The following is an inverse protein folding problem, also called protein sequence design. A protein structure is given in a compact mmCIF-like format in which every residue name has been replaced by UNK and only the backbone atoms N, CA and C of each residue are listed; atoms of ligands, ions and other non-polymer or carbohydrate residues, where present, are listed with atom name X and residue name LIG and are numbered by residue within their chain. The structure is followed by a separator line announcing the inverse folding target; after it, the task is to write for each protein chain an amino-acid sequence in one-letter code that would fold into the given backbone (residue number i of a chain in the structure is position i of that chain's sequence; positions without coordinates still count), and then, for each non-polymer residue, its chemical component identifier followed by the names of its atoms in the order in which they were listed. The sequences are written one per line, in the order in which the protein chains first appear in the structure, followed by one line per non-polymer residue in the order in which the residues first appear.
data_IF_587302342404
#
_entry.id   IF_587302342404
#
_cell.length_a   1.000
_cell.length_b   1.000
_cell.length_c   1.000
_cell.angle_alpha   90.00
_cell.angle_beta   90.00
_cell.angle_gamma   90.00
#
_symmetry.space_group_name_H-M   'P 1'
#
loop_
_entity.id
_entity.type
_entity.pdbx_description
1 polymer ?
#
# COMPACT_ATOMS: atom_id res chain seq x y z
N UNK A 1 -3.49 -12.07 8.39
CA UNK A 1 -3.63 -12.59 7.27
C UNK A 1 -2.19 -12.60 6.71
N UNK A 2 -1.57 -13.02 6.67
CA UNK A 2 -0.18 -13.35 6.22
C UNK A 2 -0.14 -14.03 4.97
N UNK A 3 0.16 -13.02 3.61
CA UNK A 3 0.29 -13.77 2.20
C UNK A 3 1.35 -15.08 2.32
N UNK A 4 1.33 -15.67 2.25
CA UNK A 4 2.46 -16.94 2.11
C UNK A 4 2.96 -17.17 0.58
N UNK A 5 1.94 -16.85 -0.45
CA UNK A 5 2.64 -16.84 -1.63
C UNK A 5 3.36 -15.26 -1.89
N UNK A 6 4.56 -14.99 -2.61
CA UNK A 6 5.11 -14.05 -3.20
C UNK A 6 4.56 -13.95 -4.51
N UNK A 7 3.34 -12.78 -5.00
CA UNK A 7 2.97 -12.83 -6.24
C UNK A 7 3.75 -12.29 -7.08
N UNK A 8 4.54 -12.37 -8.26
CA UNK A 8 5.19 -12.00 -9.08
C UNK A 8 4.82 -10.77 -9.64
N UNK A 9 5.60 -9.86 -9.10
CA UNK A 9 5.50 -8.54 -9.29
C UNK A 9 5.89 -8.57 -11.00
N UNK A 10 4.61 -7.59 -11.74
CA UNK A 10 5.16 -6.99 -12.82
C UNK A 10 5.78 -5.37 -13.05
N UNK A 11 6.38 -5.79 -14.50
CA UNK A 11 6.83 -4.33 -14.52
C UNK A 11 5.80 -3.25 -14.81
N UNK A 12 6.30 -2.20 -14.48
CA UNK A 12 5.10 -1.18 -14.37
C UNK A 12 5.20 -0.49 -16.22
N UNK A 13 4.24 -0.47 -16.65
CA UNK A 13 3.78 -0.06 -17.84
C UNK A 13 3.38 1.52 -17.66
N UNK A 14 3.70 2.57 -17.97
CA UNK A 14 3.53 4.01 -17.96
C UNK A 14 2.41 4.13 -19.00
N UNK A 15 2.02 3.19 -19.73
CA UNK A 15 1.24 3.72 -20.70
C UNK A 15 -0.11 3.42 -20.33
N UNK A 16 -0.69 2.92 -19.19
CA UNK A 16 -1.54 2.13 -18.44
C UNK A 16 -1.92 3.04 -17.39
N UNK A 17 -3.21 3.09 -16.66
CA UNK A 17 -3.50 3.87 -15.16
C UNK A 17 -3.14 2.81 -14.45
N UNK A 18 -2.00 3.46 -13.05
CA UNK A 18 -2.19 3.44 -12.18
C UNK A 18 -3.04 2.99 -11.08
N UNK A 19 -3.10 1.68 -10.37
CA UNK A 19 -4.15 1.46 -9.18
C UNK A 19 -4.02 1.25 -7.60
N UNK A 20 -3.91 2.13 -6.87
CA UNK A 20 -3.79 1.84 -5.79
C UNK A 20 -4.53 1.61 -4.59
N UNK A 21 -4.49 0.59 -4.21
CA UNK A 21 -4.90 0.13 -2.94
C UNK A 21 -4.45 0.28 -1.57
N UNK A 22 -4.61 1.04 -0.39
CA UNK A 22 -4.38 1.23 0.57
C UNK A 22 -5.07 0.68 1.75
N UNK A 23 -4.33 -0.10 2.85
CA UNK A 23 -4.95 -0.46 4.03
C UNK A 23 -4.72 -0.11 5.41
N UNK A 24 -4.85 0.31 5.84
CA UNK A 24 -4.65 1.35 7.49
C UNK A 24 -5.30 -0.14 8.50
N UNK A 25 -4.93 -0.81 9.07
CA UNK A 25 -5.21 -1.51 9.82
C UNK A 25 -4.28 -1.91 11.48
N UNK A 26 -4.82 -1.70 13.00
CA UNK A 26 -4.09 -1.62 14.03
C UNK A 26 -2.89 -0.30 13.88
N UNK A 27 -1.95 -0.76 14.34
CA UNK A 27 -0.78 0.30 13.78
C UNK A 27 0.15 0.06 12.45
N UNK A 28 -0.57 -0.89 11.38
CA UNK A 28 0.56 -0.62 9.70
C UNK A 28 -0.60 -0.06 9.46
N UNK A 29 0.40 0.89 8.10
CA UNK A 29 -0.36 0.76 7.41
C UNK A 29 0.77 0.16 5.99
N UNK A 30 -0.24 -0.17 4.85
CA UNK A 30 0.85 -0.18 4.02
C UNK A 30 -0.60 -0.20 2.40
N UNK A 31 0.08 -0.29 0.90
CA UNK A 31 -0.42 -0.23 0.20
C UNK A 31 0.34 -1.06 -1.14
N UNK A 32 -0.83 -1.14 -2.39
CA UNK A 32 -0.52 -2.09 -3.45
C UNK A 32 -0.54 -1.16 -4.47
N UNK A 33 0.05 -1.26 -5.02
CA UNK A 33 0.49 -0.45 -6.82
C UNK A 33 0.13 -1.82 -7.66
N UNK A 34 -1.11 -1.34 -8.32
CA UNK A 34 -1.56 -2.35 -9.08
C UNK A 34 -1.99 -2.10 -10.50
N UNK A 35 -1.51 -2.41 -11.60
CA UNK A 35 -2.07 -1.99 -12.73
C UNK A 35 -2.48 -3.70 -13.64
N UNK A 36 -3.88 -3.51 -14.38
CA UNK A 36 -4.49 -4.35 -15.14
C UNK A 36 -4.74 -5.69 -13.82
N UNK A 37 -5.22 -5.79 -13.02
CA UNK A 37 -5.10 -6.45 -11.70
C UNK A 37 -3.61 -7.58 -11.60
N UNK A 38 -3.28 -6.68 -11.81
CA UNK A 38 -1.66 -7.05 -11.66
C UNK A 38 -0.44 -6.31 -10.43
N UNK A 39 -0.05 -6.43 -9.45
CA UNK A 39 0.63 -6.26 -8.41
C UNK A 39 1.78 -5.37 -8.87
N UNK A 40 2.39 -4.51 -8.76
CA UNK A 40 3.42 -3.96 -9.60
C UNK A 40 4.61 -3.61 -8.23
N UNK A 41 4.19 -2.99 -7.39
CA UNK A 41 5.34 -2.76 -6.07
C UNK A 41 4.05 -2.70 -4.46
N UNK A 42 4.50 -3.36 -3.62
CA UNK A 42 4.24 -3.15 -2.35
C UNK A 42 4.89 -2.38 -1.29
N UNK A 43 3.71 -1.71 -0.62
CA UNK A 43 4.48 -0.74 0.40
C UNK A 43 3.62 -1.35 2.06
N UNK A 44 4.69 -1.30 2.88
CA UNK A 44 4.09 -1.63 4.41
C UNK A 44 5.37 -0.47 5.21
N UNK A 45 4.49 0.00 6.16
CA UNK A 45 5.13 0.57 7.11
C UNK A 45 4.87 0.39 8.66
N UNK A 46 5.47 0.44 9.91
CA UNK A 46 4.94 0.22 10.75
C UNK A 46 4.50 1.99 11.39
N UNK A 47 3.58 2.29 11.94
CA UNK A 47 3.23 3.85 12.20
C UNK A 47 3.87 4.11 13.85
N UNK A 48 4.78 5.05 13.63
CA UNK A 48 5.71 5.35 15.53
C UNK A 48 4.42 5.52 16.75
N UNK A 49 4.77 5.41 17.42
CA UNK A 49 3.33 6.00 18.49
C UNK A 49 2.90 7.09 18.27
N UNK A 50 3.20 8.13 17.62
CA UNK A 50 2.52 9.30 17.56
C UNK A 50 1.73 9.31 16.44
N UNK A 51 2.03 8.60 15.02
CA UNK A 51 1.10 8.40 13.82
C UNK A 51 0.10 7.30 13.99
N UNK A 52 0.49 6.62 15.17
CA UNK A 52 -0.95 5.50 15.80
C UNK A 52 -2.05 6.36 15.96
N UNK A 53 -1.87 7.32 16.65
CA UNK A 53 -3.43 8.00 17.45
C UNK A 53 -3.95 8.68 16.00
N UNK A 54 -3.53 8.76 14.63
CA UNK A 54 -4.04 9.44 13.95
C UNK A 54 -5.22 8.68 13.37
N UNK A 55 -6.50 9.48 12.93
CA UNK A 55 -7.50 8.82 12.44
C UNK A 55 -7.20 8.58 11.38
N UNK A 56 -8.39 7.03 10.79
CA UNK A 56 -7.86 5.87 9.53
C UNK A 56 -7.22 6.84 8.69
N UNK A 57 -8.27 7.81 8.08
CA UNK A 57 -7.96 8.78 6.56
C UNK A 57 -6.76 9.15 6.35
N UNK A 58 -6.43 9.75 7.93
CA UNK A 58 -4.89 9.96 7.79
C UNK A 58 -3.70 8.99 7.76
N UNK A 59 -3.86 7.88 8.26
CA UNK A 59 -2.93 6.66 8.04
C UNK A 59 -2.82 6.37 6.59
N UNK A 60 -4.52 6.12 6.06
CA UNK A 60 -4.65 5.62 4.54
C UNK A 60 -3.65 6.60 3.54
N UNK A 61 -3.79 8.20 3.94
CA UNK A 61 -3.00 8.91 3.15
C UNK A 61 -1.80 8.85 3.10
N UNK A 62 -1.39 8.58 4.50
CA UNK A 62 0.50 7.83 4.52
C UNK A 62 0.23 6.75 3.61
N UNK A 63 0.16 5.79 3.62
CA UNK A 63 0.27 4.95 2.65
C UNK A 63 0.02 5.22 1.43
N UNK A 64 -0.84 5.79 0.99
CA UNK A 64 -0.70 6.61 -0.82
C UNK A 64 0.50 7.62 -0.97
N UNK A 65 0.67 8.45 0.20
CA UNK A 65 1.95 9.16 -0.28
C UNK A 65 3.83 8.48 -0.15
N UNK A 66 3.29 7.29 0.61
CA UNK A 66 4.31 6.26 0.61
C UNK A 66 4.43 5.82 -0.26
N UNK A 67 3.27 5.36 -1.21
CA UNK A 67 3.37 4.34 -2.33
C UNK A 67 3.67 4.96 -3.99
N UNK A 68 3.68 6.10 -3.98
CA UNK A 68 4.17 7.03 -5.07
C UNK A 68 5.16 7.58 -5.30
#
# INVERSE_FOLDING_TARGET
MVMVTLPVLAMPDFSLPFEIKSNAFGFGVGAVLTQAKRPIAFFSITLCRRDRVRPVYEKELIAVVFAV
#
